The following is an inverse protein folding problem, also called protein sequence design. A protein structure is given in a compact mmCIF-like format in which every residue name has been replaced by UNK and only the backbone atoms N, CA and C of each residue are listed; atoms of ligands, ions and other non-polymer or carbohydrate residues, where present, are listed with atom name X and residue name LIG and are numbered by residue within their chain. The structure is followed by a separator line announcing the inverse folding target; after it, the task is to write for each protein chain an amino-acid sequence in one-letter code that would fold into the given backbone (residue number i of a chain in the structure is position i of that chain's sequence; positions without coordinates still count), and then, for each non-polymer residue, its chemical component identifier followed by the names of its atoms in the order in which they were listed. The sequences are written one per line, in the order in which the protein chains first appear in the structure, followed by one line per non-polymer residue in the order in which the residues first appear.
data_IF_569573291816
#
_entry.id   IF_569573291816
#
_cell.length_a   1.000
_cell.length_b   1.000
_cell.length_c   1.000
_cell.angle_alpha   90.00
_cell.angle_beta   90.00
_cell.angle_gamma   90.00
#
_symmetry.space_group_name_H-M   'P 1'
#
loop_
_entity.id
_entity.type
_entity.pdbx_description
1 polymer ?
#
# COMPACT_ATOMS: atom_id res chain seq x y z
N UNK A 1 12.47 8.53 -27.69
CA UNK A 1 13.27 7.93 -27.09
C UNK A 1 14.78 8.40 -27.13
N UNK A 2 14.50 8.99 -25.94
CA UNK A 2 16.08 9.81 -26.37
C UNK A 2 17.11 9.03 -25.99
N UNK A 3 18.67 9.09 -26.93
CA UNK A 3 19.65 8.70 -27.03
C UNK A 3 20.44 8.08 -25.07
N UNK A 4 20.18 9.36 -24.72
CA UNK A 4 20.37 8.72 -23.34
C UNK A 4 20.21 7.34 -22.76
N UNK A 5 18.76 6.87 -22.94
CA UNK A 5 17.89 6.09 -22.73
C UNK A 5 18.62 4.86 -23.10
N UNK A 6 19.05 4.78 -24.60
CA UNK A 6 19.51 3.79 -25.53
C UNK A 6 20.41 3.20 -24.88
N UNK A 7 21.64 4.42 -24.57
CA UNK A 7 22.73 4.06 -24.02
C UNK A 7 22.70 3.42 -22.25
N UNK A 8 21.36 3.77 -21.82
CA UNK A 8 21.54 3.56 -20.23
C UNK A 8 21.07 1.71 -20.45
N UNK A 9 20.65 1.53 -21.38
CA UNK A 9 19.76 0.13 -21.72
C UNK A 9 20.58 -0.73 -22.25
N UNK A 10 21.81 -0.32 -22.92
CA UNK A 10 22.91 -1.35 -23.52
C UNK A 10 23.61 -1.12 -22.12
N UNK A 11 23.76 -0.73 -20.78
CA UNK A 11 24.71 -1.55 -19.94
C UNK A 11 23.92 -2.06 -19.08
N UNK A 12 22.69 -2.91 -19.34
CA UNK A 12 22.86 -3.90 -18.58
C UNK A 12 22.88 -4.78 -18.82
N UNK A 13 23.32 -6.02 -18.04
CA UNK A 13 23.52 -7.47 -17.96
C UNK A 13 22.66 -8.12 -18.00
N UNK A 14 22.22 -9.37 -18.95
CA UNK A 14 21.58 -10.06 -18.44
C UNK A 14 21.70 -11.06 -17.45
N UNK A 15 20.61 -11.08 -16.27
CA UNK A 15 20.85 -12.05 -15.19
C UNK A 15 20.16 -12.94 -15.21
N UNK A 16 20.52 -13.96 -14.77
CA UNK A 16 19.80 -15.03 -14.55
C UNK A 16 19.04 -15.14 -13.23
N UNK A 17 18.86 -14.28 -12.96
CA UNK A 17 17.81 -14.04 -11.48
C UNK A 17 16.43 -13.44 -11.75
N UNK A 18 16.19 -14.36 -11.96
CA UNK A 18 14.37 -14.07 -12.58
C UNK A 18 13.66 -13.13 -10.90
N UNK A 19 12.70 -11.86 -11.38
CA UNK A 19 12.71 -10.86 -10.09
C UNK A 19 11.68 -12.02 -9.20
N UNK A 20 11.02 -13.29 -9.67
CA UNK A 20 10.45 -14.56 -8.44
C UNK A 20 11.50 -14.75 -7.31
N UNK A 21 12.86 -14.68 -8.09
CA UNK A 21 13.69 -14.85 -6.91
C UNK A 21 14.40 -13.83 -6.12
N UNK A 22 13.69 -12.71 -6.44
CA UNK A 22 14.39 -11.44 -5.53
C UNK A 22 13.18 -11.10 -4.41
N UNK A 23 12.01 -11.24 -5.42
CA UNK A 23 10.44 -11.04 -3.85
C UNK A 23 9.54 -11.98 -4.21
N UNK A 24 9.23 -12.71 -3.45
CA UNK A 24 7.57 -13.06 -2.93
C UNK A 24 6.81 -12.42 -3.65
N UNK A 25 6.54 -11.79 -5.02
CA UNK A 25 5.54 -10.96 -5.16
C UNK A 25 3.95 -11.42 -4.87
N UNK A 26 3.89 -12.72 -4.52
CA UNK A 26 2.29 -13.71 -3.81
C UNK A 26 2.45 -12.81 -2.91
N UNK A 27 2.75 -12.64 -1.95
CA UNK A 27 2.80 -12.50 -0.22
C UNK A 27 2.74 -10.88 -0.42
N UNK A 28 3.37 -10.29 -0.90
CA UNK A 28 3.79 -8.71 -0.97
C UNK A 28 2.26 -8.53 -1.60
N UNK A 29 1.45 -9.12 -3.02
CA UNK A 29 0.57 -8.66 -3.03
C UNK A 29 -0.96 -8.84 -2.36
N UNK A 30 -0.95 -10.11 -1.62
CA UNK A 30 -1.57 -10.39 -0.68
C UNK A 30 -1.99 -9.78 0.58
N UNK A 31 -0.43 -8.70 0.95
CA UNK A 31 -0.39 -7.97 1.93
C UNK A 31 -0.96 -6.68 1.83
N UNK A 32 -0.58 -6.29 0.52
CA UNK A 32 -1.58 -5.06 0.02
C UNK A 32 -2.95 -5.07 -0.21
N UNK A 33 -3.37 -6.16 -0.13
CA UNK A 33 -4.79 -6.44 -0.66
C UNK A 33 -5.79 -6.26 0.65
N UNK A 34 -5.04 -6.80 1.77
CA UNK A 34 -5.12 -6.44 3.05
C UNK A 34 -5.91 -5.26 3.35
N UNK A 35 -4.58 -4.34 3.01
CA UNK A 35 -4.26 -2.80 3.36
C UNK A 35 -5.08 -2.41 2.58
N UNK A 36 -5.43 -2.81 1.53
CA UNK A 36 -6.24 -1.83 0.47
C UNK A 36 -7.54 -1.59 0.95
N UNK A 37 -8.11 -3.41 1.37
CA UNK A 37 -9.41 -3.24 1.67
C UNK A 37 -9.75 -2.05 3.31
N UNK A 38 -8.94 -2.23 4.18
CA UNK A 38 -8.91 -1.12 5.15
C UNK A 38 -9.30 0.06 4.90
N UNK A 39 -8.38 0.72 3.62
CA UNK A 39 -8.22 2.10 3.00
C UNK A 39 -9.12 2.20 2.55
N UNK A 40 -9.96 1.49 1.87
CA UNK A 40 -11.75 1.60 1.48
C UNK A 40 -12.06 2.02 2.39
N UNK A 41 -12.63 1.36 3.54
CA UNK A 41 -12.88 1.60 4.53
C UNK A 41 -12.68 3.08 5.21
N UNK A 42 -11.84 3.38 5.26
CA UNK A 42 -11.70 5.01 5.93
C UNK A 42 -11.78 5.66 4.85
N UNK A 43 -11.95 5.64 3.67
CA UNK A 43 -12.61 6.36 2.79
C UNK A 43 -14.22 6.86 2.63
N UNK A 44 -14.56 6.07 3.65
CA UNK A 44 -15.99 6.62 4.09
C UNK A 44 -16.17 7.93 5.35
N UNK A 45 -14.95 7.79 5.41
CA UNK A 45 -15.37 9.15 6.23
C UNK A 45 -14.78 10.82 5.15
N UNK A 46 -14.81 10.33 3.90
CA UNK A 46 -14.24 11.52 2.97
C UNK A 46 -15.88 12.12 2.74
N UNK A 47 -15.61 13.30 3.01
CA UNK A 47 -17.27 14.16 2.81
C UNK A 47 -18.26 13.85 3.95
N UNK A 48 -17.76 13.47 5.02
CA UNK A 48 -18.68 13.65 6.10
C UNK A 48 -18.82 15.13 6.93
N UNK A 49 -19.99 15.17 7.49
CA UNK A 49 -20.46 16.45 8.05
C UNK A 49 -19.58 16.54 9.91
N UNK A 50 -20.39 15.19 10.45
CA UNK A 50 -20.02 14.94 11.20
C UNK A 50 -19.04 13.93 11.43
N UNK A 51 -17.63 14.26 11.35
CA UNK A 51 -16.39 13.13 11.37
C UNK A 51 -16.65 12.36 12.74
N UNK A 52 -17.02 13.26 13.82
CA UNK A 52 -16.75 11.97 15.02
C UNK A 52 -17.90 10.78 15.50
N UNK A 53 -19.27 11.10 14.62
CA UNK A 53 -19.90 9.98 14.74
C UNK A 53 -19.81 9.32 13.59
N UNK A 54 -19.34 9.41 12.24
CA UNK A 54 -18.76 8.81 10.94
C UNK A 54 -17.69 7.85 11.77
N UNK A 55 -16.38 8.38 12.47
CA UNK A 55 -15.62 7.27 13.29
C UNK A 55 -15.97 6.27 14.14
N UNK A 56 -17.23 6.89 14.81
CA UNK A 56 -17.62 5.76 15.62
C UNK A 56 -18.41 5.21 15.03
N UNK A 57 -19.40 5.45 14.06
CA UNK A 57 -20.03 3.66 13.27
C UNK A 57 -19.01 2.71 12.36
N UNK A 58 -17.60 4.07 11.78
CA UNK A 58 -16.75 3.06 11.23
C UNK A 58 -16.16 1.93 12.20
N UNK A 59 -15.49 2.38 13.75
CA UNK A 59 -15.10 2.01 15.01
C UNK A 59 -16.04 0.44 15.26
N UNK A 60 -17.21 1.03 15.75
CA UNK A 60 -18.23 -0.23 15.60
C UNK A 60 -18.44 -1.22 14.97
N UNK A 61 -18.72 -0.79 13.13
CA UNK A 61 -18.24 -1.52 12.31
C UNK A 61 -17.18 -2.35 11.97
N UNK A 62 -16.20 -2.06 12.11
CA UNK A 62 -14.84 -2.80 11.60
C UNK A 62 -13.60 -2.06 12.80
N UNK A 63 -13.33 -2.35 13.87
CA UNK A 63 -12.08 -1.41 14.42
C UNK A 63 -10.45 -1.95 13.39
N UNK A 64 -10.30 -2.46 12.99
CA UNK A 64 -9.35 -3.08 12.90
C UNK A 64 -9.03 -2.15 11.16
N UNK A 65 -10.11 -1.71 10.99
CA UNK A 65 -9.58 -0.12 9.94
C UNK A 65 -9.04 0.78 10.38
N UNK A 66 -9.02 0.88 11.82
CA UNK A 66 -7.83 2.09 11.99
C UNK A 66 -6.42 1.11 12.08
N UNK A 67 -6.35 0.36 11.83
CA UNK A 67 -4.29 -0.48 12.21
C UNK A 67 -3.68 0.25 11.30
N UNK A 68 -4.69 0.71 9.63
CA UNK A 68 -3.78 1.12 9.02
C UNK A 68 -3.05 2.91 8.95
N UNK A 69 -3.93 3.53 10.23
CA UNK A 69 -3.23 4.46 10.36
C UNK A 69 -1.84 4.82 10.98
N UNK A 70 -1.22 3.72 11.27
CA UNK A 70 0.31 3.76 11.63
C UNK A 70 1.53 3.45 10.36
N UNK A 71 0.89 2.80 9.28
CA UNK A 71 1.16 3.08 8.22
C UNK A 71 0.64 4.01 7.41
N UNK A 72 0.13 5.14 7.48
CA UNK A 72 -0.23 5.88 7.06
C UNK A 72 0.83 7.16 7.18
N UNK A 73 0.82 7.13 8.63
CA UNK A 73 1.56 8.24 9.71
C UNK A 73 3.36 7.74 9.62
N UNK A 74 3.60 7.10 9.30
CA UNK A 74 4.85 5.86 8.73
C UNK A 74 5.36 5.90 10.20
N UNK A 75 4.56 5.04 10.91
CA UNK A 75 4.56 4.93 12.80
C UNK A 75 6.03 4.00 12.86
N UNK A 76 7.20 4.15 13.34
CA UNK A 76 7.82 2.82 13.67
C UNK A 76 7.65 2.73 14.98
N UNK A 77 7.25 1.32 15.07
CA UNK A 77 6.68 0.45 16.37
C UNK A 77 8.48 0.53 16.85
N UNK A 78 8.60 0.68 18.13
CA UNK A 78 9.82 0.78 19.14
C UNK A 78 9.94 -0.72 20.08
#
# INVERSE_FOLDING_TARGET
MSDQFKIFLSQLKETNTLLNTLTDFEKVERNVNKIAIKLNQLNYLIGKENLHLAIKELYDENPKTFDVLGILVAVRDS
#
